data_IF_431655030044
#
_entry.id   IF_431655030044
#
_cell.length_a   1.000
_cell.length_b   1.000
_cell.length_c   1.000
_cell.angle_alpha   90.00
_cell.angle_beta   90.00
_cell.angle_gamma   90.00
#
_symmetry.space_group_name_H-M   'P 1'
#
loop_
_entity.id
_entity.type
_entity.pdbx_description
1 polymer ?
#
# COMPACT_ATOMS: atom_id res chain seq x y z
N UNK A 1 -7.14 -9.28 18.36
CA UNK A 1 -8.44 -10.21 17.45
C UNK A 1 -8.34 -9.67 15.63
N UNK A 2 -7.50 -8.91 15.42
CA UNK A 2 -6.79 -9.09 13.89
C UNK A 2 -5.32 -9.91 13.75
N UNK A 3 -4.77 -10.41 14.25
CA UNK A 3 -3.29 -11.36 13.96
C UNK A 3 -3.81 -12.67 14.06
N UNK A 4 -5.10 -13.31 13.61
CA UNK A 4 -5.67 -14.72 13.80
C UNK A 4 -5.84 -14.49 11.99
N UNK A 5 -5.95 -15.83 11.62
CA UNK A 5 -6.18 -15.85 10.15
C UNK A 5 -7.80 -15.79 10.33
N UNK A 6 -8.77 -16.38 11.60
CA UNK A 6 -10.36 -15.66 11.85
C UNK A 6 -10.36 -14.07 11.98
N UNK A 7 -9.29 -13.32 12.34
CA UNK A 7 -9.59 -12.15 12.19
C UNK A 7 -9.56 -11.20 11.04
N UNK A 8 -9.35 -12.12 9.70
CA UNK A 8 -9.53 -11.56 8.58
C UNK A 8 -10.64 -11.59 7.82
N UNK A 9 -11.77 -12.00 8.66
CA UNK A 9 -13.08 -12.58 7.85
C UNK A 9 -13.61 -11.18 8.08
N UNK A 10 -13.41 -10.45 9.25
CA UNK A 10 -13.74 -9.51 10.09
C UNK A 10 -13.32 -8.14 8.61
N UNK A 11 -12.55 -8.14 8.15
CA UNK A 11 -12.04 -6.95 7.14
C UNK A 11 -13.17 -6.54 6.04
N UNK A 12 -13.13 -5.14 6.58
CA UNK A 12 -14.06 -4.91 5.17
C UNK A 12 -13.18 -4.72 3.70
N UNK A 13 -13.55 -5.96 3.41
CA UNK A 13 -12.81 -5.90 2.06
C UNK A 13 -13.64 -5.32 0.41
N UNK A 14 -14.58 -4.79 0.90
CA UNK A 14 -15.17 -4.28 -0.43
C UNK A 14 -14.66 -2.82 -0.18
N UNK A 15 -14.01 -1.89 0.96
CA UNK A 15 -13.30 -0.57 1.46
C UNK A 15 -12.40 -1.20 0.69
N UNK A 16 -11.61 -2.48 0.58
CA UNK A 16 -10.12 -2.88 0.83
C UNK A 16 -10.11 -3.14 -1.02
N UNK A 17 -10.87 -3.16 -1.25
CA UNK A 17 -10.76 -3.41 -2.93
C UNK A 17 -11.38 -2.14 -3.64
N UNK A 18 -11.99 -1.24 -3.01
CA UNK A 18 -12.16 0.13 -3.84
C UNK A 18 -11.16 1.05 -4.00
N UNK A 19 -11.17 1.66 -5.46
CA UNK A 19 -10.32 2.41 -6.19
C UNK A 19 -10.49 3.66 -5.67
N UNK A 20 -11.19 4.13 -4.98
CA UNK A 20 -11.11 5.56 -4.15
C UNK A 20 -11.56 5.31 -2.59
N UNK A 21 -10.60 6.40 -2.37
CA UNK A 21 -9.75 5.75 -0.63
C UNK A 21 -10.37 7.53 0.26
N UNK A 22 -10.90 8.51 -0.78
CA UNK A 22 -11.30 9.74 0.11
C UNK A 22 -12.18 9.29 1.01
N UNK A 23 -12.19 10.26 2.48
CA UNK A 23 -13.57 10.18 3.28
C UNK A 23 -14.72 10.63 2.53
N UNK A 24 -15.92 10.26 2.61
CA UNK A 24 -16.64 10.70 2.54
C UNK A 24 -17.61 11.44 3.32
N UNK A 25 -18.77 12.13 3.89
CA UNK A 25 -19.25 12.67 4.35
C UNK A 25 -20.39 11.38 5.44
N UNK A 26 -20.78 10.29 4.43
CA UNK A 26 -21.51 9.19 4.62
C UNK A 26 -20.22 7.79 5.16
N UNK A 27 -19.09 7.93 4.85
CA UNK A 27 -18.13 7.01 5.66
C UNK A 27 -17.04 7.50 5.84
N UNK A 28 -16.42 8.56 7.12
CA UNK A 28 -15.49 8.72 7.62
C UNK A 28 -14.09 7.99 7.78
N UNK A 29 -14.41 6.86 8.38
CA UNK A 29 -13.50 5.90 8.71
C UNK A 29 -12.65 4.70 7.15
N UNK A 30 -13.31 5.28 6.11
CA UNK A 30 -12.92 4.43 4.81
C UNK A 30 -11.67 4.43 5.01
N UNK A 31 -10.94 5.27 5.04
CA UNK A 31 -9.02 5.22 4.87
C UNK A 31 -8.76 4.64 5.84
N UNK A 32 -9.14 4.20 7.21
CA UNK A 32 -8.94 3.59 8.24
C UNK A 32 -8.93 1.88 7.65
N UNK A 33 -10.15 1.28 7.51
CA UNK A 33 -10.64 0.80 7.04
C UNK A 33 -9.91 -0.51 5.79
N UNK A 34 -9.49 0.52 5.03
CA UNK A 34 -8.31 0.91 3.96
C UNK A 34 -6.93 -0.14 4.43
N UNK A 35 -6.42 0.68 5.75
CA UNK A 35 -5.15 1.01 6.24
C UNK A 35 -5.10 -0.68 6.77
N UNK A 36 -6.12 -1.80 7.04
CA UNK A 36 -6.00 -2.62 7.75
C UNK A 36 -5.92 -4.19 7.11
N UNK A 37 -5.38 -3.70 5.48
CA UNK A 37 -5.02 -4.88 4.81
C UNK A 37 -3.77 -5.18 4.74
N UNK A 38 -2.90 -4.42 5.16
CA UNK A 38 -1.30 -5.22 5.69
C UNK A 38 -0.77 -4.74 6.88
N UNK A 39 -1.09 -5.65 7.83
CA UNK A 39 -0.17 -6.01 8.85
C UNK A 39 1.34 -6.35 8.85
N UNK A 40 2.59 -5.29 9.32
CA UNK A 40 3.50 -6.04 9.27
C UNK A 40 3.92 -5.77 10.55
N UNK A 41 4.33 -6.62 10.98
CA UNK A 41 5.04 -7.61 12.51
C UNK A 41 6.53 -7.06 12.50
N UNK A 42 7.23 -6.11 12.89
CA UNK A 42 8.05 -5.57 13.15
C UNK A 42 8.99 -5.27 11.83
N UNK A 43 9.41 -6.55 10.97
CA UNK A 43 9.61 -5.73 9.35
C UNK A 43 9.56 -6.58 8.68
N UNK A 44 9.02 -6.23 7.10
CA UNK A 44 9.22 -6.99 6.10
C UNK A 44 10.63 -7.46 5.39
N UNK A 45 10.75 -8.79 5.42
CA UNK A 45 12.07 -9.07 4.11
C UNK A 45 11.76 -8.37 3.12
N UNK A 46 13.01 -7.27 2.01
CA UNK A 46 12.98 -6.70 1.20
C UNK A 46 12.51 -7.66 -0.44
N UNK A 47 12.47 -8.80 -0.36
CA UNK A 47 12.19 -9.96 -1.13
C UNK A 47 10.93 -10.15 -1.39
N UNK A 48 9.80 -9.82 -0.49
CA UNK A 48 8.26 -9.86 -0.48
C UNK A 48 7.88 -8.66 -1.07
N UNK A 49 8.72 -7.80 -1.54
CA UNK A 49 7.99 -6.56 -2.08
C UNK A 49 8.29 -6.88 -3.36
N UNK A 50 7.45 -6.76 -4.22
CA UNK A 50 7.40 -6.76 -5.81
C UNK A 50 7.80 -5.72 -6.35
N UNK A 51 7.12 -4.53 -6.18
CA UNK A 51 7.41 -3.04 -6.70
C UNK A 51 6.65 -1.92 -5.76
N UNK A 52 7.11 -1.43 -6.28
CA UNK A 52 7.27 -0.03 -5.25
C UNK A 52 6.30 1.07 -6.41
N UNK A 53 4.70 1.50 -6.33
CA UNK A 53 4.26 2.63 -6.77
C UNK A 53 4.62 3.73 -6.63
N UNK A 54 4.58 4.64 -7.42
CA UNK A 54 4.73 6.05 -7.45
C UNK A 54 4.14 6.94 -8.65
N UNK A 55 3.59 8.35 -8.11
CA UNK A 55 2.88 9.09 -8.65
C UNK A 55 3.81 9.73 -10.05
N UNK A 56 4.83 10.12 -9.73
CA UNK A 56 5.18 10.50 -11.24
C UNK A 56 6.97 9.89 -11.87
N UNK A 57 7.71 10.66 -12.30
CA UNK A 57 8.98 9.91 -12.88
C UNK A 57 10.02 10.27 -11.86
N UNK A 58 9.43 11.98 -11.54
CA UNK A 58 10.02 12.97 -10.17
C UNK A 58 10.50 11.76 -9.30
N UNK A 59 8.99 10.98 -8.74
CA UNK A 59 8.97 10.20 -7.40
C UNK A 59 10.07 9.12 -7.59
N UNK A 60 9.40 8.56 -8.80
CA UNK A 60 10.48 7.24 -9.20
C UNK A 60 12.00 7.48 -9.57
N UNK A 61 12.48 8.89 -9.95
CA UNK A 61 13.62 9.24 -9.64
C UNK A 61 14.50 9.00 -8.15
N UNK A 62 13.78 9.56 -7.28
CA UNK A 62 13.89 9.69 -5.78
C UNK A 62 13.94 8.34 -5.44
N UNK A 63 12.80 7.74 -5.44
CA UNK A 63 13.13 6.27 -4.93
C UNK A 63 14.19 5.32 -5.79
N UNK A 64 14.13 5.49 -6.90
CA UNK A 64 15.55 4.55 -7.49
C UNK A 64 16.86 4.94 -6.44
N UNK A 65 17.13 6.71 -6.49
CA UNK A 65 18.53 6.68 -5.35
C UNK A 65 18.14 6.30 -4.11
N UNK A 66 17.57 6.04 -3.67
CA UNK A 66 17.20 5.30 -2.55
C UNK A 66 17.43 4.11 -2.51
N UNK A 67 16.98 3.27 -3.60
CA UNK A 67 16.82 2.16 -3.46
C UNK A 67 18.11 1.68 -4.43
N UNK A 68 18.82 2.33 -4.73
CA UNK A 68 20.86 2.67 -5.48
C UNK A 68 21.36 1.72 -4.35
N UNK A 69 21.24 2.75 -2.80
CA UNK A 69 21.79 2.22 -1.84
C UNK A 69 22.01 0.66 -1.21
N UNK A 70 20.83 0.06 -1.73
CA UNK A 70 20.17 -1.44 -1.43
C UNK A 70 20.51 -2.19 -2.47
N UNK A 71 21.24 -3.18 -2.52
CA UNK A 71 20.97 -4.33 -2.68
C UNK A 71 19.43 -5.19 -3.53
N UNK A 72 18.97 -3.90 -4.40
CA UNK A 72 17.32 -4.70 -3.61
C UNK A 72 16.90 -4.66 -4.96
N UNK A 73 16.67 -5.98 -4.94
CA UNK A 73 16.07 -5.65 -6.73
C UNK A 73 14.61 -5.77 -7.48
N UNK A 74 14.13 -4.97 -6.79
CA UNK A 74 12.66 -4.88 -7.31
C UNK A 74 12.31 -3.21 -7.75
N UNK A 75 11.39 -3.16 -8.66
CA UNK A 75 11.32 -2.22 -9.56
C UNK A 75 10.38 -1.19 -9.11
N UNK A 76 10.67 -0.04 -9.30
CA UNK A 76 9.78 1.52 -9.13
C UNK A 76 8.65 1.68 -10.63
N UNK A 77 7.39 1.65 -10.29
CA UNK A 77 6.36 1.89 -11.24
C UNK A 77 5.57 3.26 -11.15
N UNK A 78 5.61 3.69 -12.31
CA UNK A 78 4.36 4.47 -12.20
C UNK A 78 3.35 4.59 -12.53
N UNK A 79 2.89 4.86 -11.54
CA UNK A 79 0.83 4.76 -11.91
C UNK A 79 0.47 5.79 -12.55
N UNK A 80 0.01 5.66 -13.55
CA UNK A 80 -0.41 6.88 -14.37
C UNK A 80 -1.69 6.81 -14.46
N UNK A 81 -2.54 6.31 -13.19
CA UNK A 81 -4.11 6.59 -13.19
C UNK A 81 -4.55 7.82 -11.94
N UNK A 82 -4.77 8.45 -12.35
CA UNK A 82 -5.46 10.28 -11.77
C UNK A 82 -6.22 9.79 -10.47
N UNK A 83 -5.50 8.90 -9.47
CA UNK A 83 -6.07 9.22 -7.92
C UNK A 83 -5.73 10.21 -7.65
N UNK A 84 -6.76 11.15 -8.17
CA UNK A 84 -7.14 11.98 -7.02
C UNK A 84 -8.57 12.45 -6.79
#
# INVERSE_FOLDING_TARGET
>A
MYNTEEGLDDLDWDTIRSKRWFDSEEDPDRKRRKQAELLVHQEIPIEAIHAIGVYNQNAQAIVYNILSKFDAGFEAIVFNNGYY
#
